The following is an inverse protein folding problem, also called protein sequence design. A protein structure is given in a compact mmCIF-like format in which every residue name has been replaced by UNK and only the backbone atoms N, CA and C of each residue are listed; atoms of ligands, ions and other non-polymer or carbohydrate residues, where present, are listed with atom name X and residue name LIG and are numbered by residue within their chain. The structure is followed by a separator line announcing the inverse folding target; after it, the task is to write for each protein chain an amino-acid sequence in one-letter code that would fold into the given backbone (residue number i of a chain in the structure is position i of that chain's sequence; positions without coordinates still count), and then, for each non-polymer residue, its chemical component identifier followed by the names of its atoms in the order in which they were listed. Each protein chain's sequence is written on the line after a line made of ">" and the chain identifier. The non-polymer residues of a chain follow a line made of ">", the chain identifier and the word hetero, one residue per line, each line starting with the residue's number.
data_IF_094160673376
#
_entry.id   IF_094160673376
#
_cell.length_a   1.000
_cell.length_b   1.000
_cell.length_c   1.000
_cell.angle_alpha   90.00
_cell.angle_beta   90.00
_cell.angle_gamma   90.00
#
_symmetry.space_group_name_H-M   'P 1'
#
loop_
_entity.id
_entity.type
_entity.pdbx_description
1 polymer ?
#
# COMPACT_ATOMS: atom_id res chain seq x y z
N UNK A 1 -7.93 -8.88 36.93
CA UNK A 1 -7.37 -9.04 36.32
C UNK A 1 -8.32 -9.11 34.79
N UNK A 2 -7.41 -8.18 33.72
CA UNK A 2 -8.73 -8.04 32.49
C UNK A 2 -8.80 -9.41 31.61
N UNK A 3 -10.41 -10.05 31.63
CA UNK A 3 -10.52 -10.78 30.54
C UNK A 3 -9.19 -11.22 29.59
N UNK A 4 -8.47 -11.78 29.17
CA UNK A 4 -7.73 -12.68 28.35
C UNK A 4 -8.89 -13.06 27.12
N UNK A 5 -9.45 -12.06 26.19
CA UNK A 5 -9.95 -12.58 24.65
C UNK A 5 -9.28 -14.05 24.37
N UNK A 6 -10.38 -14.68 24.15
CA UNK A 6 -10.10 -16.25 23.58
C UNK A 6 -9.89 -15.89 21.57
N UNK A 7 -9.69 -14.35 21.22
CA UNK A 7 -9.29 -14.57 20.29
C UNK A 7 -8.36 -14.43 20.10
N UNK A 8 -7.15 -13.96 20.83
CA UNK A 8 -6.04 -13.46 20.69
C UNK A 8 -5.28 -14.88 20.86
N UNK A 9 -4.47 -15.70 20.12
CA UNK A 9 -3.93 -17.42 19.84
C UNK A 9 -2.82 -16.44 19.63
N UNK A 10 -1.51 -17.15 19.98
CA UNK A 10 -0.05 -16.93 19.81
C UNK A 10 0.00 -17.12 18.25
N UNK A 11 -0.57 -18.37 17.42
CA UNK A 11 -0.09 -17.83 16.14
C UNK A 11 -0.36 -16.80 15.26
N UNK A 12 -1.79 -16.04 16.17
CA UNK A 12 -2.12 -14.53 15.49
C UNK A 12 -0.82 -13.78 15.60
N UNK A 13 -0.37 -13.52 16.59
CA UNK A 13 0.44 -12.75 16.90
C UNK A 13 1.84 -13.16 16.52
N UNK A 14 2.53 -14.44 16.02
CA UNK A 14 3.27 -14.90 15.40
C UNK A 14 3.28 -14.78 13.54
N UNK A 15 1.73 -14.58 12.82
CA UNK A 15 1.73 -13.49 12.16
C UNK A 15 1.70 -12.42 11.91
N UNK A 16 1.51 -11.93 12.82
CA UNK A 16 1.72 -10.35 12.90
C UNK A 16 3.38 -9.93 12.97
N UNK A 17 3.79 -11.16 13.89
CA UNK A 17 5.13 -10.31 13.56
C UNK A 17 6.08 -10.89 11.98
N UNK A 18 5.17 -12.08 11.90
CA UNK A 18 6.01 -12.63 10.53
C UNK A 18 5.95 -11.26 9.37
N UNK A 19 4.73 -10.85 9.55
CA UNK A 19 4.43 -9.66 8.35
C UNK A 19 4.23 -8.53 9.11
N UNK A 20 5.21 -8.11 9.98
CA UNK A 20 5.85 -6.73 10.18
C UNK A 20 7.30 -7.22 9.60
N UNK A 21 7.59 -8.13 9.92
CA UNK A 21 8.84 -7.87 9.01
C UNK A 21 8.90 -7.91 7.17
N UNK A 22 7.83 -8.30 6.64
CA UNK A 22 7.47 -8.21 5.31
C UNK A 22 7.21 -7.04 4.94
N UNK A 23 6.57 -6.14 5.46
CA UNK A 23 5.65 -4.71 5.50
C UNK A 23 6.83 -3.12 5.01
N UNK A 24 8.16 -3.81 5.40
CA UNK A 24 9.07 -2.61 5.91
C UNK A 24 9.34 -1.24 5.49
N UNK A 25 8.09 -0.51 5.15
CA UNK A 25 7.82 0.73 4.48
C UNK A 25 6.27 0.90 4.60
N UNK A 26 5.04 0.32 4.83
CA UNK A 26 3.84 0.32 5.25
C UNK A 26 3.53 1.18 6.44
N UNK A 27 3.78 1.98 6.68
CA UNK A 27 4.07 2.85 8.21
C UNK A 27 1.75 2.13 8.75
N UNK A 28 1.15 2.25 7.76
CA UNK A 28 -0.32 2.24 7.79
C UNK A 28 -0.94 0.64 8.24
N UNK A 29 -0.32 -0.30 7.91
CA UNK A 29 0.13 -1.56 7.97
C UNK A 29 0.72 -2.12 9.25
N UNK A 30 2.08 -1.31 9.57
CA UNK A 30 3.03 -1.69 10.81
C UNK A 30 1.93 -0.99 12.03
N UNK A 31 0.77 0.05 11.69
CA UNK A 31 0.48 0.65 12.85
C UNK A 31 -0.25 -0.80 13.90
N UNK A 32 -1.52 -0.89 12.59
CA UNK A 32 -2.86 -2.13 12.96
C UNK A 32 -1.87 -3.64 13.17
N UNK A 33 -0.44 -4.10 12.63
CA UNK A 33 0.49 -5.22 13.30
C UNK A 33 0.50 -5.09 14.53
N UNK A 34 1.49 -4.01 15.10
CA UNK A 34 1.66 -3.65 16.29
C UNK A 34 0.46 -3.32 17.60
N UNK A 35 -0.51 -2.72 16.84
CA UNK A 35 -2.07 -3.06 18.25
C UNK A 35 -2.63 -4.23 18.29
N UNK A 36 -2.48 -4.82 16.93
CA UNK A 36 -2.59 -6.58 17.69
C UNK A 36 -1.55 -7.40 18.12
N UNK A 37 -0.30 -6.96 18.10
CA UNK A 37 0.43 -7.25 19.04
C UNK A 37 0.53 -6.85 20.67
N UNK A 38 0.14 -5.68 20.79
CA UNK A 38 0.12 -5.08 21.85
C UNK A 38 -1.26 -5.70 22.84
N UNK A 39 -2.33 -5.91 22.12
CA UNK A 39 -3.54 -6.47 22.19
C UNK A 39 -3.17 -8.20 22.59
N UNK A 40 -2.14 -8.29 22.63
CA UNK A 40 -2.10 -9.68 23.17
C UNK A 40 -1.48 -9.54 24.87
N UNK A 41 -0.88 -8.22 25.22
CA UNK A 41 -0.38 -7.88 26.41
C UNK A 41 -0.50 -7.03 27.05
N UNK A 42 -2.10 -6.38 26.42
CA UNK A 42 -2.62 -5.64 27.22
C UNK A 42 -4.56 -5.60 26.64
N UNK A 43 -5.14 -5.45 27.26
CA UNK A 43 -6.76 -5.52 26.66
C UNK A 43 -7.06 -4.84 25.58
N UNK A 44 -7.89 -5.84 24.83
CA UNK A 44 -7.72 -4.99 23.84
C UNK A 44 -8.79 -3.30 23.54
N UNK A 45 -9.34 -3.73 24.72
CA UNK A 45 -10.39 -2.23 25.34
C UNK A 45 -8.79 -1.29 25.80
N UNK A 46 -8.15 -1.11 26.26
CA UNK A 46 -7.17 -0.56 26.63
C UNK A 46 -6.30 -0.11 25.54
N UNK A 47 -5.91 -1.13 24.37
CA UNK A 47 -5.26 -0.90 23.15
C UNK A 47 -6.25 0.05 22.55
N UNK A 48 -6.97 -0.32 22.35
CA UNK A 48 -8.02 0.17 21.44
C UNK A 48 -8.03 1.57 21.64
N UNK A 49 -8.32 2.48 22.92
CA UNK A 49 -8.37 3.49 23.56
C UNK A 49 -6.97 4.26 23.38
N UNK A 50 -5.95 3.58 23.18
CA UNK A 50 -4.64 4.07 23.33
C UNK A 50 -4.13 4.40 21.96
N UNK A 51 -4.71 3.70 20.98
CA UNK A 51 -4.71 3.93 19.40
C UNK A 51 -5.56 4.90 18.63
N UNK A 52 -6.35 5.22 19.65
CA UNK A 52 -7.56 6.21 18.87
C UNK A 52 -8.90 5.20 18.02
N UNK A 53 -9.34 3.99 18.28
CA UNK A 53 -9.81 3.11 17.17
C UNK A 53 -10.76 2.72 17.98
N UNK A 54 -12.13 2.22 17.29
CA UNK A 54 -12.63 1.49 17.80
C UNK A 54 -12.53 0.06 17.92
N UNK A 55 -12.97 -0.49 19.41
CA UNK A 55 -12.70 -2.39 19.82
C UNK A 55 -12.80 -3.00 18.67
N UNK A 56 -14.20 -2.63 17.97
CA UNK A 56 -14.54 -3.73 16.64
C UNK A 56 -13.75 -3.49 15.33
N UNK A 57 -12.76 -2.38 15.23
CA UNK A 57 -12.16 -2.24 14.42
C UNK A 57 -10.61 -3.55 14.54
N UNK A 58 -10.31 -2.75 15.86
CA UNK A 58 -8.76 -4.41 16.42
C UNK A 58 -9.32 -5.51 16.43
N UNK A 59 -10.94 -5.79 16.43
CA UNK A 59 -11.23 -7.21 16.77
C UNK A 59 -11.29 -8.01 15.38
N UNK A 60 -11.72 -6.78 14.50
CA UNK A 60 -12.04 -7.34 12.77
C UNK A 60 -9.78 -7.33 12.52
N UNK A 61 -9.60 -6.35 12.80
CA UNK A 61 -7.84 -7.15 12.53
C UNK A 61 -7.45 -8.12 12.93
N UNK A 62 -7.88 -8.69 13.61
CA UNK A 62 -8.09 -10.38 14.69
C UNK A 62 -7.70 -10.81 13.80
N UNK A 63 -9.40 -10.91 13.80
CA UNK A 63 -10.27 -12.01 12.40
C UNK A 63 -9.52 -12.25 11.23
N UNK A 64 -9.23 -10.97 10.74
CA UNK A 64 -8.37 -11.20 9.25
C UNK A 64 -6.98 -12.08 9.43
N UNK A 65 -6.11 -11.88 10.47
CA UNK A 65 -5.26 -12.52 10.54
C UNK A 65 -5.27 -13.97 10.81
N UNK A 66 -6.24 -13.87 11.92
CA UNK A 66 -6.76 -15.80 12.03
C UNK A 66 -7.25 -16.30 10.40
N UNK A 67 -7.63 -15.37 10.13
CA UNK A 67 -8.50 -16.56 8.43
C UNK A 67 -6.85 -16.35 7.84
N UNK A 68 -6.03 -15.88 7.72
CA UNK A 68 -4.86 -15.57 6.58
C UNK A 68 -5.04 -14.55 5.87
N UNK A 69 -6.15 -13.91 5.73
CA UNK A 69 -6.85 -12.51 5.31
C UNK A 69 -5.62 -11.35 5.44
N UNK A 70 -4.17 -11.39 5.51
CA UNK A 70 -3.90 -10.76 5.82
C UNK A 70 -3.31 -9.63 5.19
N UNK A 71 -3.72 -9.60 3.93
CA UNK A 71 -4.06 -8.47 2.16
C UNK A 71 -5.22 -7.65 2.65
N UNK A 72 -6.18 -7.87 3.02
CA UNK A 72 -7.14 -6.90 3.54
C UNK A 72 -6.20 -5.89 4.43
N UNK A 73 -6.04 -6.26 5.46
CA UNK A 73 -4.80 -5.00 6.40
C UNK A 73 -4.22 -4.19 5.68
N UNK A 74 -4.18 -3.84 3.91
CA UNK A 74 -3.26 -3.01 3.40
C UNK A 74 -4.99 -2.09 3.01
N UNK A 75 -4.66 -0.59 2.57
CA UNK A 75 -5.48 0.38 2.18
C UNK A 75 -6.10 -0.24 1.00
N UNK A 76 -7.28 0.12 0.91
CA UNK A 76 -7.90 -0.58 -0.37
C UNK A 76 -7.72 0.16 -1.79
N UNK A 77 -7.43 0.14 -3.03
CA UNK A 77 -6.56 0.33 -3.91
C UNK A 77 -7.23 1.87 -4.56
N UNK A 78 -8.39 1.58 -4.26
CA UNK A 78 -10.03 2.97 -4.71
C UNK A 78 -9.51 4.00 -3.59
N UNK A 79 -8.31 3.60 -2.32
CA UNK A 79 -7.78 5.72 -1.97
C UNK A 79 -6.74 5.83 -2.26
N UNK A 80 -6.10 5.05 -3.18
CA UNK A 80 -4.77 5.52 -4.10
C UNK A 80 -5.33 6.79 -4.64
N UNK A 81 -4.22 7.99 -5.16
CA UNK A 81 -4.96 8.55 -6.29
C UNK A 81 -4.58 8.48 -7.20
N UNK A 82 -5.85 8.74 -8.71
CA UNK A 82 -6.01 8.03 -9.80
C UNK A 82 -4.99 8.39 -10.46
N UNK A 83 -4.43 7.91 -11.66
CA UNK A 83 -2.88 7.71 -12.13
C UNK A 83 -3.89 8.99 -13.31
N UNK A 84 -2.84 10.37 -13.80
CA UNK A 84 -3.19 10.85 -14.97
C UNK A 84 -3.57 10.47 -15.99
N UNK A 85 -2.69 9.79 -16.42
CA UNK A 85 -2.77 8.78 -17.98
C UNK A 85 -3.72 7.55 -17.59
N UNK A 86 -5.01 7.12 -18.71
CA UNK A 86 -5.69 5.94 -18.52
C UNK A 86 -4.92 4.97 -19.34
N UNK A 87 -5.60 3.62 -19.08
CA UNK A 87 -4.55 2.55 -19.43
C UNK A 87 -4.36 2.28 -20.75
N UNK A 88 -5.24 3.01 -21.90
CA UNK A 88 -4.88 3.07 -23.25
C UNK A 88 -3.64 3.92 -23.67
N UNK A 89 -3.49 5.37 -22.79
CA UNK A 89 -2.52 6.07 -23.12
C UNK A 89 -0.92 5.45 -22.56
N UNK A 90 -1.23 4.70 -21.34
CA UNK A 90 -0.30 3.97 -20.97
C UNK A 90 0.35 3.02 -22.02
N UNK A 91 -0.05 2.60 -22.49
CA UNK A 91 -0.13 1.70 -23.40
C UNK A 91 0.72 2.01 -25.23
N UNK A 92 0.36 3.60 -25.39
CA UNK A 92 0.64 4.41 -25.77
C UNK A 92 2.29 4.71 -26.00
N UNK A 93 2.37 5.53 -24.37
CA UNK A 93 3.51 5.57 -24.27
C UNK A 93 4.48 4.62 -24.21
N UNK A 94 4.18 3.44 -23.42
CA UNK A 94 4.87 2.22 -23.51
C UNK A 94 5.73 1.99 -24.99
N UNK A 95 4.41 1.96 -25.98
CA UNK A 95 5.22 1.69 -27.69
C UNK A 95 6.08 3.04 -27.85
N UNK A 96 5.86 3.76 -27.53
CA UNK A 96 7.04 5.10 -27.76
C UNK A 96 8.27 4.73 -26.99
N UNK A 97 8.15 3.91 -26.01
CA UNK A 97 9.67 4.03 -25.29
C UNK A 97 10.43 2.77 -25.82
N UNK A 98 9.37 1.68 -26.40
CA UNK A 98 9.78 0.77 -26.64
C UNK A 98 10.78 0.90 -28.28
N UNK A 99 10.11 1.95 -29.17
CA UNK A 99 10.12 2.56 -30.27
C UNK A 99 11.66 3.27 -30.38
N UNK A 100 11.51 4.05 -28.97
CA UNK A 100 12.80 4.75 -28.90
C UNK A 100 13.69 4.86 -27.20
N UNK A 101 14.57 3.50 -26.60
CA UNK A 101 14.58 3.60 -25.62
C UNK A 101 15.51 5.04 -25.13
N UNK A 102 16.12 5.71 -25.85
CA UNK A 102 16.74 6.64 -25.20
C UNK A 102 15.82 8.36 -25.03
N UNK A 103 14.55 7.83 -25.10
CA UNK A 103 13.65 9.09 -25.07
C UNK A 103 13.77 9.60 -23.47
N UNK A 104 14.22 11.53 -23.52
CA UNK A 104 13.86 11.68 -22.25
C UNK A 104 12.69 12.10 -21.49
N UNK A 105 13.03 12.16 -20.57
CA UNK A 105 11.65 12.47 -19.34
C UNK A 105 10.87 14.13 -19.94
N UNK A 106 11.57 14.73 -20.88
CA UNK A 106 11.45 16.03 -21.19
C UNK A 106 10.91 16.15 -22.48
N UNK A 107 11.20 15.32 -23.04
CA UNK A 107 10.71 14.88 -24.75
C UNK A 107 9.28 13.82 -24.58
N UNK A 108 9.10 13.22 -23.90
CA UNK A 108 7.91 12.54 -23.16
C UNK A 108 7.23 13.25 -22.46
N UNK A 109 7.48 14.24 -21.94
CA UNK A 109 6.50 15.49 -21.27
C UNK A 109 5.67 16.03 -22.56
N UNK A 110 6.75 16.23 -23.28
CA UNK A 110 6.50 16.88 -24.57
C UNK A 110 5.47 16.18 -25.28
N UNK A 111 5.43 14.97 -25.45
CA UNK A 111 4.61 14.02 -26.62
C UNK A 111 3.23 14.18 -26.08
N UNK A 112 3.68 13.78 -24.70
CA UNK A 112 2.17 13.50 -23.81
C UNK A 112 1.27 14.61 -23.66
N UNK A 113 1.90 16.07 -23.54
CA UNK A 113 1.38 16.76 -23.83
C UNK A 113 0.35 17.24 -25.58
N UNK A 114 1.36 16.95 -26.04
CA UNK A 114 1.08 17.14 -27.56
C UNK A 114 0.04 16.27 -28.40
N UNK A 115 -0.11 15.30 -27.80
CA UNK A 115 -0.90 14.12 -28.07
C UNK A 115 -2.28 13.52 -27.36
N UNK A 116 -2.08 14.04 -25.78
CA UNK A 116 -3.63 13.60 -25.04
C UNK A 116 -3.69 15.31 -24.16
N UNK A 117 -3.16 16.17 -24.89
CA UNK A 117 -3.67 17.43 -23.76
C UNK A 117 -3.29 17.36 -22.38
N UNK A 118 -2.38 16.84 -21.83
CA UNK A 118 -2.56 16.06 -20.44
C UNK A 118 -1.18 17.50 -20.24
N UNK A 119 -1.63 17.88 -18.86
CA UNK A 119 -0.07 18.71 -18.14
C UNK A 119 0.57 17.89 -17.45
N UNK A 120 1.34 16.83 -17.26
CA UNK A 120 2.32 16.18 -16.11
C UNK A 120 3.66 16.53 -16.19
N UNK A 121 4.15 16.64 -14.88
CA UNK A 121 4.95 17.07 -14.22
C UNK A 121 6.19 15.87 -14.63
N UNK A 122 7.59 16.37 -14.80
CA UNK A 122 8.72 15.51 -14.85
C UNK A 122 8.65 14.25 -14.00
N UNK A 123 8.63 14.79 -12.78
CA UNK A 123 8.36 13.33 -12.05
C UNK A 123 7.23 12.45 -11.73
N UNK A 124 6.09 13.25 -12.69
CA UNK A 124 5.32 11.94 -12.83
C UNK A 124 5.82 11.00 -13.94
N UNK A 125 6.17 11.73 -15.20
CA UNK A 125 6.36 11.09 -16.51
C UNK A 125 7.51 9.97 -15.89
N UNK A 126 8.91 10.30 -15.16
CA UNK A 126 9.66 9.49 -14.56
C UNK A 126 9.16 8.17 -14.04
N UNK A 127 8.23 8.66 -13.31
CA UNK A 127 7.33 7.76 -12.04
C UNK A 127 6.82 6.11 -13.39
N UNK A 128 6.17 6.80 -13.90
CA UNK A 128 5.89 5.99 -14.92
C UNK A 128 6.81 5.26 -15.71
N UNK A 129 7.80 5.78 -16.45
CA UNK A 129 8.61 5.35 -17.04
C UNK A 129 8.94 4.42 -16.48
N UNK A 130 9.76 4.18 -14.79
CA UNK A 130 10.50 3.44 -13.90
C UNK A 130 9.28 2.22 -13.56
N UNK A 131 7.69 2.32 -13.58
CA UNK A 131 6.83 1.63 -13.61
C UNK A 131 6.57 0.63 -14.63
N UNK A 132 7.19 1.25 -15.84
CA UNK A 132 7.85 0.00 -17.24
C UNK A 132 9.12 -0.30 -17.86
N UNK A 133 9.76 -0.48 -16.20
CA UNK A 133 10.92 -0.75 -15.91
C UNK A 133 12.25 -0.72 -17.06
N UNK A 134 12.22 0.67 -16.92
CA UNK A 134 12.96 1.94 -17.72
C UNK A 134 13.70 2.47 -16.81
N UNK A 135 14.83 1.42 -15.93
CA UNK A 135 15.81 1.38 -14.89
C UNK A 135 17.39 2.15 -14.99
N UNK A 136 17.26 2.84 -16.43
CA UNK A 136 18.43 3.58 -16.60
C UNK A 136 18.29 4.79 -17.11
N UNK A 137 18.05 5.90 -16.23
CA UNK A 137 17.88 6.90 -15.99
C UNK A 137 18.18 7.58 -14.03
#
# INVERSE_FOLDING_TARGET
>A
MALRSKLLDEEVVKSAKKMLKKVRNNAYVAKKLNAVIAAKKHSITAVAKIYCISRSALTSWIKLLKLGREEKLFAPPQRRRKTKLNHAQLQQVEAWIEKNPNITIKEMRIRIQEKFGLNISKSTVHRYMQKMKFSYI
#
